data_IF_730854562710
#
_entry.id   IF_730854562710
#
_cell.length_a   1.000
_cell.length_b   1.000
_cell.length_c   1.000
_cell.angle_alpha   90.00
_cell.angle_beta   90.00
_cell.angle_gamma   90.00
#
_symmetry.space_group_name_H-M   'P 1'
#
loop_
_entity.id
_entity.type
_entity.pdbx_description
1 polymer ?
#
# COMPACT_ATOMS: atom_id res chain seq x y z
N UNK A 1 -3.61 16.06 -13.12
CA UNK A 1 -3.41 16.47 -11.40
C UNK A 1 -4.95 16.88 -11.31
N UNK A 2 -5.29 16.07 -10.35
CA UNK A 2 -6.51 16.44 -9.80
C UNK A 2 -6.79 17.58 -9.30
N UNK A 3 -8.20 18.28 -9.21
CA UNK A 3 -8.86 19.30 -8.41
C UNK A 3 -8.36 20.14 -7.40
N UNK A 4 -8.10 19.20 -6.52
CA UNK A 4 -7.81 19.52 -5.52
C UNK A 4 -6.30 20.29 -5.30
N UNK A 5 -5.10 19.10 -5.95
CA UNK A 5 -3.61 20.01 -6.67
C UNK A 5 -3.18 20.92 -6.90
N UNK A 6 -4.37 21.13 -8.12
CA UNK A 6 -4.59 22.08 -9.00
C UNK A 6 -4.46 23.12 -7.88
N UNK A 7 -5.78 23.40 -7.28
CA UNK A 7 -6.19 24.20 -6.18
C UNK A 7 -4.96 24.69 -5.16
N UNK A 8 -4.35 24.00 -4.84
CA UNK A 8 -3.28 24.01 -3.65
C UNK A 8 -2.14 24.79 -4.36
N UNK A 9 -1.57 24.30 -5.86
CA UNK A 9 -0.93 24.88 -6.60
C UNK A 9 -0.94 26.22 -7.25
N UNK A 10 -2.17 26.44 -7.62
CA UNK A 10 -2.60 28.32 -7.53
C UNK A 10 -2.57 29.05 -6.46
N UNK A 11 -2.90 28.28 -5.31
CA UNK A 11 -3.02 29.24 -4.29
C UNK A 11 -0.94 29.37 -3.51
N UNK A 12 -0.49 28.49 -3.85
CA UNK A 12 1.05 28.48 -3.85
C UNK A 12 1.78 29.64 -4.62
N UNK A 13 1.50 29.46 -6.08
CA UNK A 13 1.91 30.53 -7.16
C UNK A 13 1.28 31.77 -6.43
N UNK A 14 -0.41 32.15 -6.64
CA UNK A 14 -1.10 33.19 -6.13
C UNK A 14 -0.15 34.08 -4.87
N UNK A 15 0.27 33.50 -3.76
CA UNK A 15 1.27 33.41 -2.17
C UNK A 15 2.71 34.30 -3.25
N UNK A 16 3.43 33.68 -3.84
CA UNK A 16 4.53 33.79 -4.64
C UNK A 16 4.06 35.04 -5.17
N UNK A 17 3.65 35.43 -5.32
CA UNK A 17 3.18 36.40 -6.63
C UNK A 17 3.03 37.80 -5.84
N UNK A 18 1.80 37.25 -5.04
CA UNK A 18 1.55 38.17 -3.93
C UNK A 18 3.01 39.21 -3.04
N UNK A 19 3.61 37.99 -3.06
CA UNK A 19 4.59 38.59 -2.01
C UNK A 19 5.97 39.35 -2.80
N UNK A 20 6.35 38.85 -4.26
CA UNK A 20 7.19 39.73 -5.28
C UNK A 20 6.08 40.92 -5.50
N UNK A 21 5.12 41.43 -5.60
CA UNK A 21 4.13 42.58 -5.82
C UNK A 21 4.55 43.43 -4.31
N UNK A 22 4.21 42.53 -3.14
CA UNK A 22 4.93 43.01 -2.20
C UNK A 22 6.07 43.67 -1.54
N UNK A 23 7.31 43.06 -2.39
CA UNK A 23 8.26 43.73 -2.48
C UNK A 23 8.33 44.79 -3.00
N UNK A 24 8.28 44.13 -4.23
CA UNK A 24 8.20 45.62 -5.49
C UNK A 24 7.59 46.92 -5.08
N UNK A 25 6.46 46.82 -4.54
CA UNK A 25 6.13 47.79 -3.94
C UNK A 25 6.58 48.30 -2.64
N UNK A 26 7.67 48.05 -2.10
CA UNK A 26 8.27 48.24 -1.35
C UNK A 26 7.19 48.02 0.66
N UNK A 27 6.35 46.99 0.69
CA UNK A 27 5.33 46.96 1.82
C UNK A 27 6.56 45.89 2.76
N UNK A 28 7.20 45.36 2.29
CA UNK A 28 8.53 44.52 3.03
C UNK A 28 9.68 44.03 2.22
N UNK A 29 10.81 43.87 2.41
CA UNK A 29 11.94 43.15 1.97
C UNK A 29 12.33 41.63 2.24
N UNK A 30 12.69 41.04 1.36
CA UNK A 30 13.58 39.43 1.36
C UNK A 30 14.75 39.70 1.94
N UNK A 31 15.79 41.16 1.29
CA UNK A 31 16.88 41.65 1.67
C UNK A 31 17.97 40.33 0.87
N UNK A 32 16.98 39.37 0.08
CA UNK A 32 18.50 39.04 -1.25
C UNK A 32 18.24 37.56 -0.81
N UNK A 33 17.25 36.97 0.18
CA UNK A 33 16.35 35.83 0.72
C UNK A 33 15.67 35.25 -0.65
N UNK A 34 15.64 33.90 -0.81
CA UNK A 34 14.27 33.46 -1.04
C UNK A 34 13.13 33.14 -0.20
N UNK A 35 12.15 33.38 -1.05
CA UNK A 35 10.96 33.41 -0.08
C UNK A 35 10.69 31.31 0.41
N UNK A 36 10.60 31.38 1.51
CA UNK A 36 10.48 29.87 1.96
C UNK A 36 9.38 29.01 1.65
N UNK A 37 9.23 27.45 1.82
CA UNK A 37 8.18 26.69 1.03
C UNK A 37 7.30 27.51 1.59
N UNK A 38 6.09 27.15 1.19
CA UNK A 38 4.52 27.74 1.26
C UNK A 38 4.18 27.09 1.61
N UNK A 39 3.65 26.63 2.84
CA UNK A 39 3.13 25.34 3.42
C UNK A 39 1.59 25.74 3.42
N UNK A 40 0.81 24.82 2.73
CA UNK A 40 -0.72 25.14 3.03
C UNK A 40 -1.59 23.74 3.97
N UNK A 41 -2.15 24.21 4.87
CA UNK A 41 -2.89 23.20 6.02
C UNK A 41 -4.60 23.37 5.70
N UNK A 42 -5.43 22.78 5.72
CA UNK A 42 -6.55 22.68 5.98
C UNK A 42 -7.02 22.99 8.09
N UNK A 43 -7.34 23.91 8.00
CA UNK A 43 -7.65 24.48 9.58
C UNK A 43 -8.55 23.33 10.34
N UNK A 44 -8.75 22.72 11.15
CA UNK A 44 -9.54 22.18 11.81
C UNK A 44 -11.00 22.46 12.64
N UNK A 45 -11.20 23.99 12.47
CA UNK A 45 -12.52 24.53 12.12
C UNK A 45 -12.70 25.23 10.99
N UNK A 46 -13.73 25.00 11.05
CA UNK A 46 -14.43 25.34 9.22
C UNK A 46 -14.57 26.51 8.95
N UNK A 47 -14.62 27.75 10.42
CA UNK A 47 -14.60 28.61 10.40
C UNK A 47 -13.15 30.03 9.93
N UNK A 48 -12.19 28.89 10.52
CA UNK A 48 -10.23 29.34 9.08
C UNK A 48 -10.80 29.33 7.53
N UNK A 49 -12.03 28.99 7.12
CA UNK A 49 -11.65 28.66 5.93
C UNK A 49 -11.43 27.03 5.37
N UNK A 50 -11.03 26.93 3.78
CA UNK A 50 -11.23 26.03 3.40
C UNK A 50 -9.06 25.39 3.57
N UNK A 51 -8.23 26.28 3.63
CA UNK A 51 -6.90 26.57 3.20
C UNK A 51 -6.29 27.60 4.53
N UNK A 52 -5.31 27.38 4.98
CA UNK A 52 -4.23 28.30 5.55
C UNK A 52 -3.26 28.49 5.57
N UNK A 53 -2.21 29.25 5.55
CA UNK A 53 -1.03 29.29 5.58
C UNK A 53 -0.55 30.19 7.02
N UNK A 54 0.95 29.66 7.11
CA UNK A 54 1.63 30.51 7.77
C UNK A 54 3.01 31.27 7.65
N UNK A 55 2.91 31.37 6.39
CA UNK A 55 3.99 31.89 5.58
C UNK A 55 4.27 33.63 6.31
N UNK A 56 3.61 34.19 6.60
CA UNK A 56 3.87 35.83 7.14
C UNK A 56 4.41 35.47 8.59
N UNK A 57 4.40 34.63 9.20
CA UNK A 57 5.03 33.54 10.32
C UNK A 57 6.03 33.36 10.51
N UNK A 58 7.02 32.85 9.17
CA UNK A 58 8.06 32.54 8.56
C UNK A 58 9.13 33.67 8.58
N UNK A 59 8.28 35.50 7.81
CA UNK A 59 9.39 35.92 7.17
C UNK A 59 9.80 37.15 8.65
N UNK A 60 9.21 37.01 9.59
CA UNK A 60 9.69 38.25 10.54
C UNK A 60 10.96 38.99 10.92
N UNK A 61 12.15 38.04 10.85
CA UNK A 61 13.27 37.72 10.68
C UNK A 61 13.78 38.56 9.86
N UNK A 62 13.69 38.17 7.97
CA UNK A 62 13.56 38.18 6.89
C UNK A 62 13.21 39.76 6.75
N UNK A 63 11.97 39.81 6.68
CA UNK A 63 11.29 41.13 6.26
C UNK A 63 11.74 42.07 7.44
N UNK A 64 12.25 42.11 9.03
CA UNK A 64 12.00 43.05 9.98
C UNK A 64 10.91 43.89 10.27
N UNK A 65 9.41 42.63 9.81
CA UNK A 65 7.88 43.54 10.21
C UNK A 65 7.47 42.42 11.13
N UNK A 66 6.32 42.84 11.77
CA UNK A 66 5.43 42.36 12.52
C UNK A 66 4.58 40.87 11.66
N UNK A 67 4.60 39.54 11.98
CA UNK A 67 3.58 39.00 11.14
C UNK A 67 2.63 39.31 10.51
N UNK A 68 1.88 40.05 10.96
CA UNK A 68 0.37 40.61 10.79
C UNK A 68 0.61 41.81 9.77
N UNK A 69 1.53 42.04 9.96
CA UNK A 69 1.58 43.49 8.50
C UNK A 69 2.24 42.88 7.24
N UNK A 70 2.82 41.30 7.37
CA UNK A 70 3.56 41.01 6.22
C UNK A 70 2.04 40.14 5.67
N UNK A 71 1.33 39.51 6.73
CA UNK A 71 0.15 38.92 6.30
C UNK A 71 -0.83 39.82 5.55
N UNK A 72 -0.73 40.95 5.74
CA UNK A 72 -1.58 42.28 5.45
C UNK A 72 -1.07 42.86 3.92
N UNK A 73 0.46 42.69 3.98
CA UNK A 73 0.76 42.87 2.84
C UNK A 73 0.40 41.84 1.77
N UNK A 74 1.10 40.75 2.06
CA UNK A 74 0.50 39.79 1.35
C UNK A 74 -1.28 39.05 0.83
N UNK A 75 -1.77 39.57 1.50
CA UNK A 75 -3.24 39.36 1.03
C UNK A 75 -3.85 40.25 0.41
N UNK A 76 -3.10 41.77 0.89
CA UNK A 76 -3.65 42.92 -0.10
C UNK A 76 -2.82 42.47 -1.80
N UNK A 77 -1.75 42.07 -2.09
CA UNK A 77 -1.48 41.51 -3.15
C UNK A 77 -1.89 40.49 -3.51
N UNK A 78 -2.69 39.30 -3.02
CA UNK A 78 -3.10 38.64 -3.60
C UNK A 78 -4.20 38.24 -4.36
N UNK A 79 -3.84 38.22 -6.02
CA UNK A 79 -4.98 38.74 -7.07
C UNK A 79 -6.21 37.84 -6.74
N UNK A 80 -7.38 38.00 -6.66
CA UNK A 80 -8.50 36.62 -6.64
C UNK A 80 -8.50 35.92 -7.96
N UNK A 81 -8.39 34.77 -7.38
CA UNK A 81 -8.17 33.32 -8.62
C UNK A 81 -9.53 33.32 -8.69
N UNK A 82 -10.48 33.16 -9.98
CA UNK A 82 -11.76 33.29 -10.14
C UNK A 82 -12.25 31.92 -10.20
N UNK A 83 -13.12 30.92 -9.52
CA UNK A 83 -13.88 30.00 -9.58
C UNK A 83 -12.54 29.15 -8.46
N UNK A 84 -11.81 29.67 -7.94
CA UNK A 84 -11.34 29.12 -6.76
C UNK A 84 -11.02 29.20 -5.70
N UNK A 85 -11.06 30.99 -5.30
CA UNK A 85 -10.82 31.83 -4.25
C UNK A 85 -12.11 32.51 -3.73
N UNK A 86 -12.99 32.69 -3.02
CA UNK A 86 -13.97 33.37 -2.73
C UNK A 86 -13.51 34.32 -1.52
N UNK A 87 -12.80 33.93 -0.67
CA UNK A 87 -12.38 35.05 0.35
C UNK A 87 -11.15 34.98 0.56
N UNK A 88 -10.08 36.16 1.21
CA UNK A 88 -8.92 35.77 1.63
C UNK A 88 -8.71 36.52 3.14
N UNK A 89 -8.72 36.17 4.23
CA UNK A 89 -8.70 36.59 5.71
C UNK A 89 -7.57 36.46 6.62
N UNK A 90 -7.31 37.50 7.15
CA UNK A 90 -6.18 37.39 8.46
C UNK A 90 -6.78 37.17 9.46
N UNK A 91 -6.38 35.61 10.45
CA UNK A 91 -6.88 35.41 11.89
C UNK A 91 -5.30 35.20 12.53
N UNK A 92 -5.47 35.63 13.98
CA UNK A 92 -4.24 35.83 14.80
C UNK A 92 -3.31 36.37 14.61
N UNK A 93 -1.92 35.83 14.47
CA UNK A 93 -0.81 36.70 14.69
C UNK A 93 -0.05 36.83 13.54
N UNK A 94 -1.24 36.34 12.39
CA UNK A 94 -0.67 36.26 11.03
C UNK A 94 -0.69 35.11 10.03
N UNK A 95 -1.72 34.23 10.13
CA UNK A 95 -2.12 33.60 9.47
C UNK A 95 -3.04 33.82 7.69
N UNK A 96 -2.95 33.59 6.89
CA UNK A 96 -3.67 34.12 6.10
C UNK A 96 -4.61 32.71 5.47
N UNK A 97 -5.65 32.60 5.66
CA UNK A 97 -7.06 31.78 5.39
C UNK A 97 -7.67 32.15 4.02
N UNK A 98 -7.76 31.05 3.82
CA UNK A 98 -8.25 31.09 2.15
C UNK A 98 -9.61 30.47 2.44
N UNK A 99 -11.20 30.69 1.51
CA UNK A 99 -12.30 29.81 1.31
C UNK A 99 -12.35 29.87 0.01
N UNK A 100 -12.49 28.82 -0.31
CA UNK A 100 -12.88 28.27 -1.64
C UNK A 100 -14.36 28.82 -2.50
N UNK A 101 -14.34 28.89 -3.51
CA UNK A 101 -15.61 29.22 -4.56
C UNK A 101 -15.98 27.48 -4.29
N UNK A 102 -17.30 27.17 -3.82
CA UNK A 102 -18.18 25.85 -4.07
C UNK A 102 -17.99 25.46 -5.72
N UNK A 103 -17.95 26.25 -6.45
CA UNK A 103 -17.80 25.50 -7.93
C UNK A 103 -16.42 25.08 -7.48
N UNK A 104 -15.72 24.50 -7.26
CA UNK A 104 -14.48 23.66 -7.33
C UNK A 104 -15.30 22.54 -6.90
N UNK A 105 -16.12 21.98 -6.11
CA UNK A 105 -16.67 20.46 -6.02
C UNK A 105 -17.23 20.68 -7.33
N UNK A 106 -17.87 20.97 -8.44
CA UNK A 106 -18.50 20.78 -9.24
C UNK A 106 -17.39 20.08 -10.36
N UNK A 107 -16.15 20.72 -10.65
CA UNK A 107 -15.07 20.34 -11.09
C UNK A 107 -14.66 19.39 -11.05
N UNK A 108 -14.41 18.89 -9.57
CA UNK A 108 -14.37 16.95 -8.72
C UNK A 108 -15.52 16.31 -9.47
N UNK A 109 -16.94 16.73 -9.36
CA UNK A 109 -17.45 15.95 -10.11
C UNK A 109 -17.34 15.15 -11.43
N UNK A 110 -17.23 16.80 -12.23
CA UNK A 110 -17.21 16.53 -13.62
C UNK A 110 -15.31 15.49 -14.25
N UNK A 111 -14.87 15.59 -13.12
CA UNK A 111 -13.46 14.82 -13.48
C UNK A 111 -13.53 13.38 -13.00
N UNK A 112 -14.48 12.94 -11.65
CA UNK A 112 -14.91 11.71 -11.40
C UNK A 112 -15.47 11.17 -12.36
N UNK A 113 -16.56 11.76 -13.16
CA UNK A 113 -17.14 11.22 -13.83
C UNK A 113 -16.18 11.27 -15.13
N UNK A 114 -15.37 11.82 -15.81
CA UNK A 114 -14.69 11.59 -17.31
C UNK A 114 -13.67 10.59 -16.79
N UNK A 115 -12.89 10.15 -15.55
CA UNK A 115 -12.10 9.94 -15.15
C UNK A 115 -12.57 7.79 -15.26
N UNK A 116 -13.64 8.17 -14.06
CA UNK A 116 -14.64 6.66 -14.03
C UNK A 116 -13.59 5.88 -13.20
N UNK A 117 -13.23 4.30 -13.33
CA UNK A 117 -12.11 3.69 -12.60
C UNK A 117 -10.82 3.66 -12.27
N UNK A 118 -10.53 5.26 -13.46
CA UNK A 118 -9.28 5.67 -13.28
C UNK A 118 -9.20 6.45 -12.10
N UNK A 119 -10.08 7.52 -11.28
CA UNK A 119 -10.19 8.56 -10.45
C UNK A 119 -9.15 7.74 -9.19
N UNK A 120 -8.36 8.67 -9.19
CA UNK A 120 -6.94 8.72 -7.72
C UNK A 120 -5.64 7.95 -8.30
N UNK A 121 -5.64 7.09 -9.27
CA UNK A 121 -4.52 7.48 -10.13
C UNK A 121 -3.58 8.18 -10.29
N UNK A 122 -2.44 8.36 -10.34
CA UNK A 122 -0.85 9.09 -9.98
C UNK A 122 -0.04 8.68 -10.82
N UNK A 123 0.88 9.62 -11.38
CA UNK A 123 2.21 8.80 -11.55
C UNK A 123 3.39 9.40 -10.42
N UNK A 124 3.00 10.08 -9.56
CA UNK A 124 3.82 10.41 -8.66
C UNK A 124 5.13 9.58 -8.85
N UNK A 125 5.06 8.38 -8.88
CA UNK A 125 6.12 7.70 -8.59
C UNK A 125 6.40 6.53 -10.21
N UNK A 126 6.60 7.15 -11.46
CA UNK A 126 6.73 6.63 -12.41
C UNK A 126 8.23 6.25 -12.36
N UNK A 127 8.60 5.55 -13.33
CA UNK A 127 9.73 4.88 -12.71
C UNK A 127 10.08 4.13 -11.77
N UNK A 128 9.70 3.98 -10.97
CA UNK A 128 9.98 3.63 -8.87
C UNK A 128 9.49 2.19 -9.47
N UNK A 129 10.42 1.13 -9.13
CA UNK A 129 10.10 -0.29 -8.77
C UNK A 129 9.93 0.07 -7.39
N UNK A 130 8.65 -1.32 -7.04
CA UNK A 130 8.29 -2.12 -5.54
C UNK A 130 8.25 -3.20 -5.69
N UNK A 131 8.91 -3.87 -5.07
CA UNK A 131 8.79 -5.64 -4.78
C UNK A 131 8.03 -5.53 -3.30
N UNK A 132 7.00 -6.31 -3.34
CA UNK A 132 6.05 -6.85 -2.21
C UNK A 132 5.86 -7.87 -2.15
N UNK A 133 6.76 -8.65 -1.11
CA UNK A 133 6.57 -10.26 -0.55
C UNK A 133 5.43 -9.73 0.51
N UNK A 134 4.57 -11.16 0.33
CA UNK A 134 3.59 -11.39 1.44
C UNK A 134 2.52 -12.78 1.06
N UNK A 135 2.40 -13.04 1.92
CA UNK A 135 1.88 -14.66 2.17
C UNK A 135 2.67 -15.79 2.89
N UNK A 136 3.43 -15.81 1.59
CA UNK A 136 4.56 -16.71 2.30
C UNK A 136 4.61 -18.13 2.94
N UNK A 137 3.53 -18.34 2.47
CA UNK A 137 2.90 -19.34 3.26
C UNK A 137 3.90 -20.81 3.36
N UNK A 138 4.66 -22.16 3.87
CA UNK A 138 4.84 -22.84 3.91
C UNK A 138 4.39 -23.89 3.18
N UNK A 139 4.43 -24.91 2.54
CA UNK A 139 3.24 -25.76 1.43
C UNK A 139 3.22 -27.12 2.21
N UNK A 140 3.52 -26.90 3.59
CA UNK A 140 3.11 -28.08 4.25
C UNK A 140 1.55 -28.32 4.95
N UNK A 141 0.92 -27.96 4.64
CA UNK A 141 -0.49 -27.93 4.92
C UNK A 141 -1.41 -26.85 3.77
N UNK A 142 -2.76 -26.61 4.23
CA UNK A 142 -3.73 -25.58 3.94
C UNK A 142 -3.30 -23.98 4.57
N UNK A 143 -4.05 -23.00 3.66
CA UNK A 143 -3.41 -21.85 4.03
C UNK A 143 -4.74 -21.26 5.64
N UNK A 144 -4.40 -20.56 6.28
CA UNK A 144 -5.47 -20.64 7.47
C UNK A 144 -5.38 -18.92 7.18
N UNK A 145 -6.45 -18.23 8.31
CA UNK A 145 -7.21 -17.34 8.29
C UNK A 145 -5.67 -15.94 8.46
N UNK A 146 -4.89 -16.36 9.25
CA UNK A 146 -3.21 -15.17 9.13
C UNK A 146 -2.92 -15.74 8.28
N UNK A 147 -3.07 -16.18 7.21
CA UNK A 147 -2.07 -16.10 5.64
C UNK A 147 -3.19 -15.20 4.80
N UNK A 148 -4.55 -15.24 4.94
CA UNK A 148 -5.44 -14.72 4.06
C UNK A 148 -5.56 -13.00 4.19
N UNK A 149 -5.59 -12.68 5.88
CA UNK A 149 -5.07 -11.87 6.55
C UNK A 149 -3.89 -10.80 6.05
N UNK A 150 -2.88 -11.23 5.94
CA UNK A 150 -1.38 -11.17 5.41
C UNK A 150 -1.75 -10.80 3.88
N UNK A 151 -2.53 -11.34 2.89
CA UNK A 151 -2.59 -11.66 1.72
C UNK A 151 -3.31 -10.38 1.41
N UNK A 152 -4.67 -9.70 2.19
CA UNK A 152 -5.62 -9.11 1.68
C UNK A 152 -4.44 -7.41 2.39
N UNK A 153 -3.67 -7.58 3.32
CA UNK A 153 -2.61 -6.29 3.53
C UNK A 153 -2.08 -6.01 2.01
N UNK A 154 -1.36 -7.14 2.29
CA UNK A 154 -0.18 -6.92 0.87
C UNK A 154 -0.80 -7.01 -0.59
N UNK A 155 -1.91 -7.15 -0.89
CA UNK A 155 -2.84 -6.81 -1.98
C UNK A 155 -3.25 -5.52 -2.04
N UNK A 156 -3.71 -5.08 -1.06
CA UNK A 156 -4.27 -4.01 -0.95
C UNK A 156 -3.08 -2.76 -1.05
N UNK A 157 -1.99 -2.91 -0.37
CA UNK A 157 -0.55 -2.30 -0.30
C UNK A 157 0.15 -2.12 -1.96
N UNK A 158 -0.04 -3.28 -2.63
CA UNK A 158 0.52 -3.32 -3.72
C UNK A 158 -0.56 -2.59 -5.09
N UNK A 159 -1.40 -3.22 -4.95
CA UNK A 159 -3.02 -2.09 -5.93
C UNK A 159 -2.54 -0.55 -5.19
N UNK A 160 -2.27 0.13 -3.80
CA UNK A 160 -2.36 1.22 -3.80
C UNK A 160 -0.57 2.32 -4.37
N UNK A 161 -0.04 0.86 -4.32
CA UNK A 161 1.78 1.74 -5.05
C UNK A 161 1.62 1.44 -6.62
N UNK A 162 0.71 0.79 -6.93
CA UNK A 162 0.29 0.55 -8.47
C UNK A 162 -0.69 2.13 -8.59
N UNK A 163 -1.04 2.49 -7.95
CA UNK A 163 -2.62 3.81 -7.96
C UNK A 163 -1.48 4.88 -7.51
N UNK A 164 -0.48 5.24 -7.51
CA UNK A 164 0.62 6.34 -7.47
C UNK A 164 1.79 6.29 -8.12
N UNK A 165 1.94 5.08 -9.13
CA UNK A 165 3.08 5.07 -10.22
C UNK A 165 3.79 4.12 -10.14
N UNK A 166 3.80 3.30 -9.16
CA UNK A 166 4.95 2.42 -8.83
C UNK A 166 4.71 1.27 -10.24
N UNK A 167 6.26 0.71 -10.38
CA UNK A 167 5.73 -0.57 -11.13
C UNK A 167 6.17 -1.78 -9.90
N UNK A 168 5.00 -2.85 -9.75
CA UNK A 168 5.09 -3.70 -8.78
C UNK A 168 4.82 -4.95 -8.65
N UNK A 169 6.24 -5.15 -8.35
CA UNK A 169 6.41 -7.05 -8.09
C UNK A 169 5.34 -7.30 -6.84
N UNK A 170 4.63 -8.24 -7.19
CA UNK A 170 4.17 -8.96 -5.84
C UNK A 170 4.56 -10.21 -6.25
N UNK A 171 5.68 -10.85 -5.07
CA UNK A 171 6.08 -11.61 -4.82
C UNK A 171 5.47 -12.92 -3.36
N UNK A 172 5.91 -14.17 -3.77
CA UNK A 172 5.60 -15.19 -2.87
C UNK A 172 6.20 -15.99 -2.97
N UNK A 173 7.67 -16.04 -1.52
CA UNK A 173 8.61 -17.13 -1.25
C UNK A 173 7.87 -18.35 -1.12
N UNK A 174 8.30 -19.45 -2.01
CA UNK A 174 8.22 -21.31 -1.81
C UNK A 174 9.39 -21.44 -1.13
N UNK A 175 9.15 -22.11 0.34
CA UNK A 175 9.77 -22.83 1.40
C UNK A 175 9.68 -24.31 0.88
N UNK A 176 10.25 -24.86 0.00
CA UNK A 176 10.35 -26.13 0.07
C UNK A 176 11.60 -27.08 0.54
N UNK A 177 12.35 -26.36 1.31
CA UNK A 177 13.48 -27.15 1.78
C UNK A 177 13.14 -26.76 3.40
N UNK A 178 14.38 -28.04 4.25
CA UNK A 178 14.41 -27.32 5.51
C UNK A 178 13.73 -28.51 6.32
N UNK A 179 13.72 -27.98 7.54
CA UNK A 179 13.67 -28.73 8.65
C UNK A 179 11.89 -29.61 8.72
N UNK A 180 11.02 -28.68 8.30
CA UNK A 180 9.35 -28.56 7.75
C UNK A 180 9.16 -29.33 6.66
N UNK A 181 9.65 -29.47 6.16
CA UNK A 181 10.50 -30.29 4.70
C UNK A 181 10.35 -31.88 4.80
N UNK A 182 11.34 -31.84 5.98
CA UNK A 182 11.62 -33.47 6.36
C UNK A 182 10.29 -34.28 7.36
N UNK A 183 10.45 -33.23 8.52
CA UNK A 183 8.96 -33.23 9.25
C UNK A 183 7.72 -33.71 8.54
N UNK A 184 7.42 -32.66 7.39
CA UNK A 184 6.31 -33.59 6.69
C UNK A 184 6.28 -34.52 6.37
N UNK A 185 7.74 -35.20 5.36
CA UNK A 185 8.10 -36.16 4.69
C UNK A 185 7.63 -37.53 5.78
N UNK A 186 8.51 -37.23 6.72
CA UNK A 186 7.88 -38.63 7.83
C UNK A 186 6.61 -38.49 8.24
N UNK A 187 6.08 -37.28 8.32
CA UNK A 187 4.53 -37.39 7.99
C UNK A 187 4.01 -38.57 7.42
N UNK A 188 3.68 -38.24 6.55
CA UNK A 188 3.45 -38.74 4.99
C UNK A 188 4.10 -40.01 5.29
N UNK A 189 5.33 -40.47 5.28
CA UNK A 189 5.48 -41.71 5.32
C UNK A 189 5.04 -42.10 6.59
N UNK A 190 4.79 -42.37 7.44
CA UNK A 190 4.02 -42.94 9.17
C UNK A 190 2.79 -43.05 8.29
N UNK A 191 1.98 -42.13 7.87
CA UNK A 191 0.71 -42.75 7.24
C UNK A 191 0.90 -43.44 6.13
N UNK A 192 1.30 -43.21 5.43
CA UNK A 192 1.73 -44.56 4.17
C UNK A 192 1.72 -45.79 5.10
N UNK A 193 2.63 -46.09 6.01
CA UNK A 193 3.26 -47.39 6.61
C UNK A 193 1.66 -47.51 7.44
N UNK A 194 1.11 -46.44 8.52
CA UNK A 194 -0.11 -47.14 8.89
C UNK A 194 -0.98 -47.68 8.22
N UNK A 195 -1.55 -46.83 6.97
CA UNK A 195 -2.81 -47.16 6.00
C UNK A 195 -2.15 -48.15 5.35
N UNK A 196 -1.18 -48.48 5.36
CA UNK A 196 -0.60 -50.19 4.81
C UNK A 196 -1.00 -51.53 5.91
N UNK A 197 -0.82 -50.95 7.01
CA UNK A 197 -1.15 -52.32 7.60
C UNK A 197 -0.05 -52.24 8.76
N UNK A 198 0.95 -50.97 9.05
CA UNK A 198 2.02 -51.19 9.99
C UNK A 198 1.48 -50.73 11.23
N UNK A 199 2.06 -51.25 12.08
CA UNK A 199 2.06 -50.96 13.54
C UNK A 199 3.17 -49.85 13.63
N UNK A 200 3.18 -48.63 12.99
CA UNK A 200 4.07 -47.47 12.94
C UNK A 200 3.95 -46.36 13.97
N UNK A 201 4.35 -45.80 14.64
CA UNK A 201 4.02 -44.93 15.71
C UNK A 201 4.62 -43.56 14.93
N UNK A 202 3.61 -42.93 14.82
CA UNK A 202 3.42 -41.09 14.24
C UNK A 202 4.50 -40.30 15.29
N UNK A 203 5.06 -39.72 14.15
CA UNK A 203 6.42 -38.76 14.45
C UNK A 203 5.50 -37.89 15.79
N UNK A 204 5.92 -37.27 16.99
CA UNK A 204 5.77 -35.90 18.12
C UNK A 204 5.41 -34.93 17.43
N UNK A 205 6.22 -34.85 16.93
CA UNK A 205 6.60 -33.19 16.25
C UNK A 205 6.24 -33.53 14.95
N UNK A 206 5.43 -34.37 14.01
CA UNK A 206 4.78 -34.28 12.82
C UNK A 206 3.64 -33.26 12.63
N UNK A 207 2.87 -33.12 11.10
CA UNK A 207 2.01 -33.06 10.97
C UNK A 207 0.97 -33.59 11.20
N UNK A 208 -0.20 -33.04 12.02
CA UNK A 208 -0.97 -34.21 12.53
C UNK A 208 -2.63 -33.72 11.60
N UNK A 209 -2.61 -33.14 10.67
CA UNK A 209 -3.80 -32.64 9.93
C UNK A 209 -4.55 -33.84 8.87
N UNK A 210 -5.30 -34.36 8.60
CA UNK A 210 -5.80 -35.12 8.11
C UNK A 210 -5.44 -34.77 6.63
N UNK A 211 -5.36 -33.63 6.06
CA UNK A 211 -4.55 -33.76 4.88
C UNK A 211 -3.40 -34.29 4.77
N UNK A 212 -2.59 -34.80 5.59
CA UNK A 212 -1.42 -35.48 5.28
C UNK A 212 -1.98 -37.11 5.06
N UNK A 213 -2.80 -37.56 5.55
CA UNK A 213 -3.57 -38.79 5.44
C UNK A 213 -4.29 -39.11 3.93
N UNK A 214 -4.91 -37.49 3.39
CA UNK A 214 -5.58 -37.47 1.92
C UNK A 214 -4.60 -37.67 1.37
N UNK A 215 -3.53 -37.06 1.53
CA UNK A 215 -2.12 -36.95 0.20
C UNK A 215 -1.75 -38.65 -0.16
N UNK A 216 -1.43 -38.89 1.06
CA UNK A 216 -1.08 -40.56 0.78
C UNK A 216 -1.85 -41.36 0.22
N UNK A 217 -3.66 -41.36 0.89
CA UNK A 217 -4.80 -41.64 -0.17
C UNK A 217 -4.80 -41.78 -1.66
N UNK A 218 -4.61 -40.00 -2.04
CA UNK A 218 -5.03 -39.34 -3.42
C UNK A 218 -3.52 -39.95 -4.44
N UNK A 219 -2.44 -40.12 -4.02
CA UNK A 219 -0.92 -40.69 -4.30
C UNK A 219 -1.87 -42.27 -4.57
N UNK A 220 -2.00 -42.98 -3.50
CA UNK A 220 -2.27 -44.66 -3.85
C UNK A 220 -3.30 -44.48 -4.91
N UNK A 221 -4.40 -44.05 -4.62
CA UNK A 221 -5.13 -44.03 -6.14
C UNK A 221 -5.14 -43.49 -7.44
N UNK A 222 -4.17 -42.36 -7.40
CA UNK A 222 -4.13 -42.26 -8.61
C UNK A 222 -2.65 -43.02 -9.27
N UNK A 223 -1.71 -44.17 -8.45
CA UNK A 223 -1.19 -44.99 -8.65
C UNK A 223 -0.98 -46.37 -8.18
N UNK A 224 -2.56 -46.75 -9.07
CA UNK A 224 -3.05 -48.19 -8.49
C UNK A 224 -1.48 -49.34 -8.82
N UNK A 225 -1.50 -50.04 -7.57
CA UNK A 225 -0.27 -50.82 -7.49
C UNK A 225 1.37 -50.61 -7.28
N UNK A 226 1.10 -49.16 -6.88
CA UNK A 226 2.54 -48.93 -6.51
C UNK A 226 2.94 -48.81 -4.74
N UNK A 227 1.67 -49.97 -3.97
CA UNK A 227 2.03 -49.68 -2.45
C UNK A 227 2.85 -51.11 -2.29
N UNK A 228 3.14 -51.55 -3.35
CA UNK A 228 4.10 -52.89 -2.90
C UNK A 228 5.84 -52.12 -3.26
N UNK A 229 6.00 -51.33 -4.26
CA UNK A 229 6.48 -50.98 -4.70
C UNK A 229 7.56 -49.95 -3.47
N UNK A 230 6.57 -49.09 -3.28
CA UNK A 230 6.54 -48.35 -1.96
C UNK A 230 7.15 -49.12 -1.07
N UNK A 231 6.78 -50.04 -0.77
CA UNK A 231 7.26 -50.94 0.85
C UNK A 231 8.73 -51.47 0.60
N UNK A 232 9.26 -51.57 -0.66
CA UNK A 232 10.04 -52.27 -1.12
C UNK A 232 11.21 -51.13 -0.98
N UNK A 233 10.63 -49.37 -1.27
CA UNK A 233 11.81 -48.32 -1.19
C UNK A 233 12.34 -48.12 -0.12
N UNK A 234 13.40 -47.79 0.24
CA UNK A 234 14.09 -47.15 1.51
C UNK A 234 13.43 -45.96 1.72
N UNK A 235 12.98 -46.07 2.82
CA UNK A 235 12.50 -44.77 3.81
C UNK A 235 12.85 -43.39 2.89
N UNK A 236 14.09 -43.09 2.78
CA UNK A 236 14.70 -41.63 2.26
C UNK A 236 14.02 -41.62 0.87
N UNK A 237 13.95 -42.36 -0.26
CA UNK A 237 12.96 -42.83 -1.55
C UNK A 237 11.68 -42.69 -1.33
N UNK A 238 10.72 -43.28 -0.56
CA UNK A 238 9.35 -43.24 -0.23
C UNK A 238 9.26 -42.10 0.21
N UNK A 239 9.81 -41.22 0.81
CA UNK A 239 9.50 -39.77 2.04
C UNK A 239 9.65 -38.85 0.54
N UNK A 240 11.08 -38.93 -0.20
CA UNK A 240 10.61 -38.23 -1.63
C UNK A 240 9.87 -38.09 -2.07
N UNK A 241 9.33 -39.08 -2.84
CA UNK A 241 7.95 -39.21 -3.43
C UNK A 241 6.84 -38.94 -3.12
N UNK A 242 6.45 -38.64 -1.53
CA UNK A 242 5.51 -38.10 -1.44
C UNK A 242 5.61 -36.92 -0.52
N UNK A 243 6.72 -36.58 -0.75
CA UNK A 243 6.79 -34.74 -0.16
C UNK A 243 6.47 -33.81 -1.84
N UNK A 244 7.70 -34.97 -2.83
CA UNK A 244 7.41 -34.30 -4.31
C UNK A 244 5.80 -34.10 -4.57
N UNK A 245 5.13 -34.95 -4.32
CA UNK A 245 3.75 -35.18 -4.82
C UNK A 245 2.46 -33.93 -3.71
N UNK A 246 2.83 -34.20 -2.67
CA UNK A 246 1.87 -33.59 -2.02
C UNK A 246 2.19 -32.13 -1.73
N UNK A 247 4.11 -31.47 -1.97
CA UNK A 247 4.12 -30.34 -2.25
C UNK A 247 3.40 -29.92 -3.35
N UNK A 248 3.24 -30.53 -4.52
CA UNK A 248 2.92 -29.94 -5.66
C UNK A 248 1.07 -29.90 -5.29
N UNK A 249 0.77 -30.66 -4.81
CA UNK A 249 -0.68 -30.76 -4.37
C UNK A 249 -1.23 -29.08 -3.59
N UNK A 250 -0.45 -29.21 -2.33
CA UNK A 250 -0.59 -27.79 -1.57
C UNK A 250 0.10 -26.50 -2.70
N UNK A 251 1.14 -26.58 -3.34
CA UNK A 251 0.83 -25.39 -4.08
C UNK A 251 -0.21 -25.29 -4.71
N UNK A 252 -0.63 -26.28 -5.64
CA UNK A 252 -1.82 -25.71 -6.87
C UNK A 252 -3.25 -25.37 -6.15
N UNK A 253 -3.12 -26.09 -4.95
CA UNK A 253 -4.41 -25.50 -4.19
C UNK A 253 -4.02 -23.75 -3.58
N UNK A 254 -3.18 -24.13 -2.65
CA UNK A 254 -2.32 -22.43 -2.93
C UNK A 254 -2.92 -21.47 -3.56
N UNK A 255 -2.68 -21.55 -4.80
CA UNK A 255 -2.75 -21.24 -5.75
C UNK A 255 -4.82 -20.83 -6.16
N UNK A 256 -5.06 -21.97 -6.24
CA UNK A 256 -6.42 -21.95 -6.29
C UNK A 256 -7.59 -20.84 -5.16
N UNK A 257 -6.90 -21.45 -4.04
CA UNK A 257 -7.22 -20.17 -2.64
C UNK A 257 -6.87 -19.24 -2.99
N UNK A 258 -5.73 -18.85 -3.30
CA UNK A 258 -5.34 -17.10 -3.61
C UNK A 258 -6.37 -16.55 -4.80
N UNK A 259 -6.74 -17.14 -5.68
CA UNK A 259 -7.13 -16.71 -6.54
C UNK A 259 -8.69 -16.71 -6.60
N UNK A 260 -9.26 -17.28 -6.15
CA UNK A 260 -11.18 -17.33 -5.43
C UNK A 260 -10.66 -16.02 -4.39
N UNK A 261 -9.87 -16.24 -3.44
CA UNK A 261 -9.49 -14.82 -2.57
C UNK A 261 -9.10 -13.52 -3.00
N UNK A 262 -9.04 -13.31 -4.76
CA UNK A 262 -8.54 -12.29 -5.36
C UNK A 262 -7.48 -11.62 -5.52
N UNK A 263 -6.32 -12.47 -5.25
CA UNK A 263 -5.06 -12.29 -5.44
C UNK A 263 -4.66 -12.94 -6.14
#
# INVERSE_FOLDING_TARGET
MYARENIEQKLREGLRQAAEKACEAGDFSLNGQELPEIELEVPREREFGDYSTNLAMQLPKIARKAPRQIAEALAGRFEPIPGVVETVEIAGPGFINFRLDPSWLTQIVAQVNEMGGDYGKTARHAGKTYNLEFISANPTGPMHMGNARGGAIGDVLAELAEWTGYDVTREFYVNDAGNQIEKFGDSLDARFRQLTGEDFPFPEDGYQGEDITEHVKEYLAEHPGSEEELKAQPPEQRRKIFIDYALKKNLERMHSDLADYGI
#
